data_IF_525169250182
#
_entry.id   IF_525169250182
#
_cell.length_a   1.000
_cell.length_b   1.000
_cell.length_c   1.000
_cell.angle_alpha   90.00
_cell.angle_beta   90.00
_cell.angle_gamma   90.00
#
_symmetry.space_group_name_H-M   'P 1'
#
loop_
_entity.id
_entity.type
_entity.pdbx_description
1 polymer ?
#
# COMPACT_ATOMS: atom_id res chain seq x y z
N UNK A 1 3.59 5.62 -15.32
CA UNK A 1 2.29 4.82 -13.95
C UNK A 1 3.34 5.26 -12.94
N UNK A 2 2.78 6.37 -12.13
CA UNK A 2 3.37 7.79 -11.36
C UNK A 2 3.30 6.88 -10.13
N UNK A 3 4.30 6.49 -9.58
CA UNK A 3 4.77 5.79 -8.21
C UNK A 3 4.01 6.44 -7.10
N UNK A 4 3.59 8.02 -7.01
CA UNK A 4 2.93 8.46 -5.89
C UNK A 4 1.59 7.84 -6.17
N UNK A 5 1.02 8.52 -7.41
CA UNK A 5 -0.85 7.30 -7.19
C UNK A 5 -0.71 5.92 -6.82
N UNK A 6 0.04 5.17 -7.39
CA UNK A 6 0.28 3.79 -6.67
C UNK A 6 0.14 3.39 -5.37
N UNK A 7 1.31 4.53 -4.51
CA UNK A 7 1.19 4.60 -2.77
C UNK A 7 -0.10 5.40 -2.42
N UNK A 8 -0.79 6.04 -3.15
CA UNK A 8 -1.74 6.85 -2.47
C UNK A 8 -2.99 5.78 -2.28
N UNK A 9 -3.30 4.84 -3.74
CA UNK A 9 -3.77 3.86 -3.67
C UNK A 9 -3.96 2.69 -2.73
N UNK A 10 -2.67 2.22 -2.37
CA UNK A 10 -2.23 1.20 -1.64
C UNK A 10 -2.69 2.15 -0.32
N UNK A 11 -2.37 3.18 0.29
CA UNK A 11 -2.61 4.09 1.24
C UNK A 11 -4.13 3.93 1.81
N UNK A 12 -5.43 4.40 0.68
CA UNK A 12 -6.59 4.02 0.70
C UNK A 12 -7.19 3.26 0.69
N UNK A 13 -6.34 1.91 -0.14
CA UNK A 13 -6.89 0.49 0.36
C UNK A 13 -7.08 -0.08 1.80
N UNK A 14 -5.45 0.34 2.18
CA UNK A 14 -5.16 -0.24 3.44
C UNK A 14 -6.45 0.67 4.66
N UNK A 15 -6.30 1.81 4.22
CA UNK A 15 -7.37 2.84 5.26
C UNK A 15 -8.85 2.45 4.87
N UNK A 16 -9.18 1.75 3.76
CA UNK A 16 -10.49 1.42 3.25
C UNK A 16 -11.29 0.17 4.27
N UNK A 17 -10.12 -0.70 4.22
CA UNK A 17 -9.95 -1.80 4.74
C UNK A 17 -9.75 -2.22 5.77
N UNK A 18 -8.78 -1.69 6.68
CA UNK A 18 -8.16 -2.67 7.73
C UNK A 18 -7.88 -1.55 8.77
N UNK A 19 -7.43 0.25 8.42
CA UNK A 19 -6.70 0.97 9.31
C UNK A 19 -7.78 1.73 10.27
N UNK A 20 -8.48 1.32 11.13
CA UNK A 20 -9.47 2.15 12.10
C UNK A 20 -9.15 3.10 12.46
N UNK A 21 -7.46 3.22 13.01
CA UNK A 21 -6.83 4.79 13.12
C UNK A 21 -6.14 5.61 12.16
N UNK A 22 -5.83 6.68 12.91
CA UNK A 22 -5.02 7.48 11.72
C UNK A 22 -3.92 7.21 11.83
N UNK A 23 -3.13 6.53 10.45
CA UNK A 23 -1.89 6.10 9.84
C UNK A 23 -1.65 6.94 8.91
N UNK A 24 -2.24 7.34 7.90
CA UNK A 24 -1.98 8.40 6.91
C UNK A 24 -2.80 9.62 6.58
N UNK A 25 -2.59 10.62 7.80
CA UNK A 25 -3.31 11.81 7.53
C UNK A 25 -3.02 12.46 6.05
N UNK A 26 -4.80 13.14 6.20
CA UNK A 26 -5.24 13.39 4.73
C UNK A 26 -5.32 12.17 3.83
N UNK A 27 -5.24 11.10 4.21
CA UNK A 27 -5.77 9.88 3.42
C UNK A 27 -7.12 9.17 3.68
N UNK A 28 -8.10 9.53 3.05
CA UNK A 28 -9.80 9.65 3.41
C UNK A 28 -9.90 7.63 3.06
N UNK A 29 -10.64 6.96 3.71
CA UNK A 29 -11.25 5.72 3.26
C UNK A 29 -12.31 6.46 2.01
N UNK A 30 -12.15 4.91 1.32
CA UNK A 30 -12.97 4.74 -0.42
C UNK A 30 -14.52 5.31 0.24
N UNK A 31 -15.20 5.62 -0.35
CA UNK A 31 -16.87 5.40 0.01
C UNK A 31 -17.40 4.27 -0.41
N UNK A 32 -18.65 3.93 0.84
CA UNK A 32 -19.04 2.53 0.45
C UNK A 32 -19.89 2.93 -0.89
N UNK A 33 -19.87 1.68 -1.69
CA UNK A 33 -20.37 1.53 -2.89
C UNK A 33 -19.57 1.65 -4.08
N UNK A 34 -18.14 2.28 -3.83
CA UNK A 34 -17.55 2.76 -5.14
C UNK A 34 -16.08 1.11 -4.84
N UNK A 35 -16.31 -0.11 -5.32
CA UNK A 35 -15.28 -0.74 -5.36
C UNK A 35 -13.60 -0.20 -6.35
N UNK A 36 -12.82 -0.99 -5.74
CA UNK A 36 -11.55 -0.92 -6.44
C UNK A 36 -11.76 -1.24 -7.85
N UNK A 37 -11.20 -0.65 -8.99
CA UNK A 37 -11.14 -1.28 -10.14
C UNK A 37 -10.19 -2.42 -10.51
N UNK A 38 -10.05 -3.02 -11.40
CA UNK A 38 -8.84 -3.60 -11.76
C UNK A 38 -7.53 -2.98 -11.87
N UNK A 39 -7.78 -1.90 -12.54
CA UNK A 39 -6.45 -0.86 -12.74
C UNK A 39 -6.01 -0.57 -11.56
N UNK A 40 -6.94 -0.24 -10.47
CA UNK A 40 -6.68 0.84 -9.41
C UNK A 40 -5.74 -0.52 -8.09
N UNK A 41 -6.31 -1.85 -8.45
CA UNK A 41 -5.97 -3.12 -7.67
C UNK A 41 -4.20 -3.71 -8.29
N UNK A 42 -4.27 -3.27 -9.79
CA UNK A 42 -3.11 -3.96 -10.34
C UNK A 42 -1.90 -2.41 -9.64
N UNK A 43 -2.03 -1.13 -9.55
CA UNK A 43 -1.62 -0.03 -8.72
C UNK A 43 -1.12 -0.64 -7.50
N UNK A 44 -2.13 -0.78 -7.01
CA UNK A 44 -1.93 -0.96 -5.34
C UNK A 44 -0.92 -2.33 -5.09
N UNK A 45 -1.14 -3.63 -6.32
CA UNK A 45 0.47 -4.35 -6.37
C UNK A 45 1.26 -3.83 -6.43
N UNK A 46 1.39 -2.97 -7.97
CA UNK A 46 2.69 -2.14 -8.00
C UNK A 46 3.71 -1.46 -6.64
N UNK A 47 2.51 -0.73 -6.15
CA UNK A 47 3.13 0.37 -5.10
C UNK A 47 3.64 -0.53 -3.43
N UNK A 48 2.99 -1.67 -3.42
CA UNK A 48 3.10 -2.89 -2.46
C UNK A 48 4.49 -3.29 -3.00
N UNK A 49 4.73 -3.90 -4.00
CA UNK A 49 6.00 -4.44 -4.58
C UNK A 49 7.32 -3.27 -4.40
N UNK A 50 6.56 -2.04 -4.67
CA UNK A 50 8.11 -1.43 -4.97
C UNK A 50 8.51 -0.69 -3.29
N UNK A 51 7.61 -0.50 -2.17
CA UNK A 51 7.71 -0.74 -0.60
C UNK A 51 8.69 -1.03 -0.46
N UNK A 52 8.63 -2.74 -0.56
CA UNK A 52 8.63 -3.99 0.10
C UNK A 52 10.00 -4.54 -0.57
N UNK A 53 10.45 -3.82 -2.28
CA UNK A 53 11.96 -3.84 -2.59
C UNK A 53 12.61 -2.81 -2.04
N UNK A 54 12.10 -1.58 -1.49
CA UNK A 54 13.16 -0.14 -1.08
C UNK A 54 12.79 -0.50 0.35
N UNK A 55 12.41 -1.75 1.35
CA UNK A 55 12.64 -1.83 2.59
C UNK A 55 13.45 -2.96 2.86
N UNK A 56 13.68 -3.54 2.15
CA UNK A 56 14.28 -5.02 1.77
C UNK A 56 15.78 -4.99 3.20
N UNK A 57 16.87 -3.44 3.19
CA UNK A 57 17.60 -4.07 4.11
C UNK A 57 17.12 -3.69 5.62
N UNK A 58 16.02 -3.57 6.08
CA UNK A 58 15.31 -2.90 7.43
C UNK A 58 14.20 -3.76 7.80
N UNK A 59 13.99 -4.96 7.06
CA UNK A 59 12.34 -5.63 6.94
C UNK A 59 12.73 -6.80 7.84
N UNK A 60 11.05 -7.52 8.55
CA UNK A 60 11.34 -8.62 9.22
C UNK A 60 11.34 -9.81 8.27
N UNK A 61 12.09 -10.68 8.24
CA UNK A 61 12.48 -11.62 6.43
C UNK A 61 10.45 -12.53 7.24
N UNK A 62 9.66 -12.43 7.45
CA UNK A 62 8.82 -13.28 7.78
C UNK A 62 7.80 -12.26 6.44
N UNK A 63 7.67 -11.12 6.75
CA UNK A 63 6.33 -10.19 5.84
C UNK A 63 6.98 -10.46 4.56
N UNK A 64 8.82 -10.45 3.80
CA UNK A 64 9.39 -10.95 2.84
C UNK A 64 8.78 -11.83 2.17
N UNK A 65 8.89 -13.20 3.18
CA UNK A 65 8.60 -14.44 2.84
C UNK A 65 6.87 -14.66 2.39
N UNK A 66 6.30 -14.34 2.99
CA UNK A 66 4.51 -14.07 2.93
C UNK A 66 4.58 -13.21 1.19
N UNK A 67 5.53 -12.01 1.36
CA UNK A 67 5.33 -11.38 -0.63
C UNK A 67 5.50 -12.31 -1.14
N UNK A 68 6.60 -12.62 -0.92
CA UNK A 68 7.49 -13.79 -1.91
C UNK A 68 6.01 -14.68 -2.67
N UNK A 69 5.71 -15.58 -1.59
CA UNK A 69 4.37 -16.57 -1.67
C UNK A 69 3.34 -16.03 -2.46
N UNK A 70 2.78 -14.29 -2.51
CA UNK A 70 1.78 -14.00 -3.35
C UNK A 70 1.76 -13.88 -4.19
N UNK A 71 3.01 -13.50 -4.60
CA UNK A 71 4.01 -12.92 -6.02
C UNK A 71 3.75 -14.61 -6.92
N UNK A 72 3.87 -15.60 -6.37
CA UNK A 72 3.78 -16.79 -7.34
C UNK A 72 2.19 -16.94 -7.30
N UNK A 73 1.18 -16.59 -6.57
CA UNK A 73 -0.38 -17.38 -6.46
C UNK A 73 -0.97 -16.14 -7.11
N UNK A 74 -0.67 -15.03 -7.83
CA UNK A 74 -1.38 -14.38 -8.96
C UNK A 74 -2.47 -13.70 -7.78
N UNK A 75 -2.57 -12.56 -7.43
CA UNK A 75 -3.24 -11.07 -7.20
C UNK A 75 -4.48 -12.22 -6.46
N UNK A 76 -4.86 -13.02 -5.76
CA UNK A 76 -5.94 -12.91 -4.39
C UNK A 76 -5.45 -13.87 -3.25
N UNK A 77 -4.23 -13.08 -2.77
CA UNK A 77 -3.52 -13.23 -1.67
C UNK A 77 -3.52 -12.01 -1.24
N UNK A 78 -3.76 -10.96 -2.12
CA UNK A 78 -3.18 -8.58 -1.74
C UNK A 78 -4.11 -8.86 -0.67
N UNK A 79 -5.44 -8.72 -0.46
CA UNK A 79 -6.31 -8.74 0.93
C UNK A 79 -5.60 -9.18 1.75
N UNK A 80 -5.62 -10.67 1.87
CA UNK A 80 -4.99 -11.68 3.06
C UNK A 80 -3.70 -10.84 3.62
N UNK A 81 -2.62 -10.54 2.65
CA UNK A 81 -1.20 -10.18 2.85
C UNK A 81 -1.75 -8.82 3.56
N UNK A 82 -2.71 -7.85 3.35
CA UNK A 82 -2.64 -6.42 4.36
C UNK A 82 -3.24 -6.75 5.04
N UNK A 83 -4.12 -7.52 5.52
CA UNK A 83 -4.66 -8.02 6.51
C UNK A 83 -3.81 -8.19 7.61
N UNK A 84 -3.06 -8.93 7.23
CA UNK A 84 -1.73 -9.39 8.41
C UNK A 84 -0.82 -8.47 8.85
N UNK A 85 -0.21 -7.52 7.33
CA UNK A 85 0.62 -6.68 7.42
C UNK A 85 0.39 -5.41 7.69
N UNK A 86 -0.92 -4.70 7.37
CA UNK A 86 -0.77 -3.50 6.97
C UNK A 86 -0.25 -2.53 8.00
N UNK A 87 0.16 -3.16 9.50
CA UNK A 87 0.76 -1.87 10.17
C UNK A 87 2.38 -2.23 10.22
N UNK A 88 2.74 -3.11 9.94
CA UNK A 88 4.13 -2.98 9.72
C UNK A 88 4.41 -1.91 8.02
N UNK A 89 3.40 -2.29 7.04
CA UNK A 89 3.01 -1.36 5.74
C UNK A 89 3.34 0.00 6.15
N UNK A 90 2.28 0.65 7.37
CA UNK A 90 1.67 1.70 7.68
C UNK A 90 2.95 2.45 8.59
N UNK A 91 3.86 1.79 9.20
CA UNK A 91 5.23 2.23 9.61
C UNK A 91 6.36 2.58 8.51
N UNK A 92 6.74 1.87 7.54
CA UNK A 92 6.99 1.86 6.23
C UNK A 92 6.70 2.84 5.38
N UNK A 93 5.46 2.96 5.12
CA UNK A 93 4.80 4.24 4.32
C UNK A 93 5.40 5.26 5.00
N UNK A 94 4.95 5.56 6.67
CA UNK A 94 5.96 6.79 7.09
C UNK A 94 7.21 7.13 7.48
N UNK A 95 7.90 5.90 7.19
CA UNK A 95 9.36 6.23 7.14
C UNK A 95 9.83 6.42 5.29
N UNK A 96 9.04 6.57 4.70
CA UNK A 96 9.63 6.84 2.79
C UNK A 96 8.63 8.03 2.27
N UNK A 97 8.57 9.10 3.47
CA UNK A 97 7.29 10.01 2.97
C UNK A 97 7.56 10.46 1.27
N UNK A 98 9.26 10.62 0.76
CA UNK A 98 9.62 11.05 -0.31
C UNK A 98 9.14 9.93 -1.38
N UNK A 99 8.42 9.27 -1.05
CA UNK A 99 7.97 7.91 -2.26
C UNK A 99 6.66 8.64 -2.45
N UNK A 100 6.17 9.38 -1.83
CA UNK A 100 4.72 9.50 -2.11
C UNK A 100 4.13 11.59 -1.90
N UNK A 101 5.00 11.95 -1.83
CA UNK A 101 5.37 13.51 -1.86
C UNK A 101 5.08 14.41 -2.68
N UNK A 102 5.43 13.94 -3.90
CA UNK A 102 5.37 14.98 -5.20
C UNK A 102 4.27 15.21 -6.26
N UNK A 103 2.82 14.28 -5.16
CA UNK A 103 1.82 14.59 -6.12
C UNK A 103 0.82 15.43 -5.55
N UNK A 104 0.88 15.61 -3.97
CA UNK A 104 0.21 16.92 -3.29
C UNK A 104 0.78 18.45 -3.20
N UNK A 105 1.71 18.47 -3.72
CA UNK A 105 3.08 19.72 -3.70
C UNK A 105 2.59 20.48 -5.24
N UNK A 106 1.43 19.86 -6.00
CA UNK A 106 1.68 20.38 -7.42
C UNK A 106 0.26 20.69 -7.86
N UNK A 107 -0.81 20.60 -6.37
CA UNK A 107 -2.68 20.99 -6.28
C UNK A 107 -2.59 21.96 -6.06
N UNK A 108 -1.61 23.09 -5.35
CA UNK A 108 -1.64 24.30 -4.66
C UNK A 108 -1.65 25.12 -5.25
#
# INVERSE_FOLDING_TARGET
>A
MYLTKNIHLLQEYIKTFFATQVVFPGILPRQWGTPFSQSELSAIHFGLKFILDKAHPLQDRSMILAYDQIQETESLDLHWFLSDYWRELAILLKLYPSLGESYLANNN
#
